data_IF_535819145644
#
_entry.id   IF_535819145644
#
_cell.length_a   1.000
_cell.length_b   1.000
_cell.length_c   1.000
_cell.angle_alpha   90.00
_cell.angle_beta   90.00
_cell.angle_gamma   90.00
#
_symmetry.space_group_name_H-M   'P 1'
#
loop_
_entity.id
_entity.type
_entity.pdbx_description
1 polymer ?
#
# COMPACT_ATOMS: atom_id res chain seq x y z
N UNK A 1 -30.76 39.87 16.03
CA UNK A 1 -29.63 39.43 16.44
C UNK A 1 -29.23 38.10 16.45
N UNK A 2 -28.74 37.44 15.47
CA UNK A 2 -28.56 36.04 15.39
C UNK A 2 -27.25 36.39 15.39
N UNK A 3 -26.62 35.52 16.91
CA UNK A 3 -25.10 35.37 16.87
C UNK A 3 -24.86 33.87 16.12
N UNK A 4 -24.06 34.22 14.99
CA UNK A 4 -23.47 33.03 14.48
C UNK A 4 -22.32 32.36 15.14
N UNK A 5 -22.91 31.11 16.03
CA UNK A 5 -22.23 30.21 16.52
C UNK A 5 -20.78 29.67 15.16
N UNK A 6 -19.60 30.81 15.28
CA UNK A 6 -18.81 30.37 14.69
C UNK A 6 -18.08 29.21 15.15
N UNK A 7 -18.31 27.75 14.73
CA UNK A 7 -18.15 26.58 15.06
C UNK A 7 -16.02 27.55 14.83
N UNK A 8 -15.45 26.95 15.25
CA UNK A 8 -14.10 26.93 15.29
C UNK A 8 -13.19 26.38 14.57
N UNK A 9 -12.96 26.58 12.94
CA UNK A 9 -12.31 25.98 12.50
C UNK A 9 -11.05 25.80 12.54
N UNK A 10 -10.74 24.30 13.64
CA UNK A 10 -9.27 24.07 14.02
C UNK A 10 -8.78 23.31 12.87
N UNK A 11 -8.11 23.79 11.95
CA UNK A 11 -6.95 23.68 10.85
C UNK A 11 -5.64 24.53 11.33
N UNK A 12 -4.68 23.10 11.22
CA UNK A 12 -3.71 23.85 11.43
C UNK A 12 -3.57 24.57 10.46
N UNK A 13 -2.58 25.46 10.84
CA UNK A 13 -1.71 26.66 9.93
C UNK A 13 -1.18 26.10 8.15
N UNK A 14 -1.19 26.67 7.44
CA UNK A 14 -0.94 26.01 6.54
C UNK A 14 0.51 25.55 6.32
N UNK A 15 1.51 26.24 7.01
CA UNK A 15 3.26 25.58 7.58
C UNK A 15 3.56 24.60 8.29
N UNK A 16 1.90 24.19 9.11
CA UNK A 16 1.92 22.85 10.17
C UNK A 16 1.34 21.78 9.28
N UNK A 17 0.26 22.28 8.36
CA UNK A 17 0.03 21.53 7.67
C UNK A 17 0.99 20.60 6.06
N UNK A 18 1.45 21.51 5.79
CA UNK A 18 2.75 21.39 5.16
C UNK A 18 3.55 20.40 5.51
N UNK A 19 3.96 20.81 6.46
CA UNK A 19 5.21 19.75 7.61
C UNK A 19 4.72 18.31 7.49
N UNK A 20 3.35 18.31 8.27
CA UNK A 20 2.86 17.10 8.19
C UNK A 20 2.59 16.27 7.08
N UNK A 21 2.02 16.96 6.28
CA UNK A 21 2.06 16.35 4.62
C UNK A 21 3.60 15.57 4.05
N UNK A 22 4.38 16.64 4.73
CA UNK A 22 5.56 16.04 3.82
C UNK A 22 6.39 15.16 4.87
N UNK A 23 6.18 15.19 5.99
CA UNK A 23 6.76 14.09 6.88
C UNK A 23 5.96 12.73 6.91
N UNK A 24 4.80 12.60 6.16
CA UNK A 24 3.97 11.42 5.84
C UNK A 24 4.15 10.92 4.83
N UNK A 25 5.13 12.10 3.69
CA UNK A 25 5.00 11.69 2.38
C UNK A 25 6.52 10.50 2.23
N UNK A 26 7.55 11.21 3.08
CA UNK A 26 8.59 10.85 2.99
C UNK A 26 9.02 9.34 3.73
N UNK A 27 8.34 9.65 5.19
CA UNK A 27 8.00 8.05 5.67
C UNK A 27 7.47 7.25 4.10
N UNK A 28 6.59 7.35 4.55
CA UNK A 28 5.46 6.02 3.02
C UNK A 28 6.56 5.96 1.64
N UNK A 29 7.18 6.99 1.67
CA UNK A 29 8.40 6.67 0.29
C UNK A 29 9.30 5.56 0.34
N UNK A 30 9.86 5.88 1.04
CA UNK A 30 11.24 4.74 1.74
C UNK A 30 10.46 3.85 2.14
N UNK A 31 9.04 3.07 2.40
CA UNK A 31 8.32 2.28 2.54
C UNK A 31 8.12 1.20 1.25
N UNK A 32 7.27 2.28 0.03
CA UNK A 32 7.02 1.97 -0.70
C UNK A 32 8.35 1.75 -1.81
N UNK A 33 9.81 2.49 -1.82
CA UNK A 33 10.70 2.05 -2.60
C UNK A 33 11.38 0.59 -1.88
N UNK A 34 11.41 0.65 -0.67
CA UNK A 34 11.93 -0.75 0.02
C UNK A 34 11.40 -1.77 -0.43
N UNK A 35 9.70 -1.76 -0.88
CA UNK A 35 8.86 -2.94 -1.09
C UNK A 35 8.73 -2.90 -2.43
N UNK A 36 8.96 -2.31 -3.53
CA UNK A 36 9.14 -1.95 -5.07
C UNK A 36 10.20 -2.87 -5.32
N UNK A 37 11.50 -2.40 -4.83
CA UNK A 37 12.52 -3.28 -5.19
C UNK A 37 12.61 -4.64 -4.98
N UNK A 38 12.61 -5.44 -4.05
CA UNK A 38 12.10 -6.35 -3.98
C UNK A 38 11.01 -7.24 -4.83
N UNK A 39 10.12 -6.55 -5.16
CA UNK A 39 8.71 -6.98 -6.11
C UNK A 39 9.17 -7.20 -7.17
N UNK A 40 10.17 -6.24 -7.67
CA UNK A 40 10.57 -6.46 -9.11
C UNK A 40 11.52 -7.02 -9.17
N UNK A 41 12.23 -7.53 -8.13
CA UNK A 41 13.60 -8.34 -8.04
C UNK A 41 13.34 -9.56 -7.82
N UNK A 42 12.24 -10.14 -7.47
CA UNK A 42 11.33 -11.43 -6.74
C UNK A 42 11.91 -12.29 -8.56
N UNK A 43 11.32 -11.57 -9.30
CA UNK A 43 11.09 -12.64 -10.75
C UNK A 43 12.62 -12.27 -11.72
N UNK A 44 12.55 -11.04 -11.38
CA UNK A 44 14.15 -10.94 -12.37
C UNK A 44 15.25 -11.22 -11.93
N UNK A 45 15.42 -11.60 -10.74
CA UNK A 45 16.90 -11.63 -10.09
C UNK A 45 16.68 -12.65 -9.10
N UNK A 46 15.66 -12.67 -8.49
CA UNK A 46 15.59 -13.93 -7.27
C UNK A 46 15.48 -15.72 -7.36
N UNK A 47 14.84 -15.29 -8.44
CA UNK A 47 14.21 -17.06 -9.66
C UNK A 47 15.74 -17.25 -9.93
N UNK A 48 16.21 -16.52 -10.91
CA UNK A 48 17.19 -17.34 -11.55
C UNK A 48 18.98 -17.54 -10.54
N UNK A 49 18.80 -16.41 -9.46
CA UNK A 49 19.86 -16.61 -9.02
C UNK A 49 19.66 -17.23 -7.41
N UNK A 50 18.43 -17.38 -7.06
CA UNK A 50 18.42 -18.03 -5.64
C UNK A 50 17.15 -19.36 -5.58
N UNK A 51 16.90 -19.91 -6.81
CA UNK A 51 15.96 -21.03 -6.72
C UNK A 51 16.67 -21.45 -8.28
N UNK A 52 17.73 -21.90 -8.54
CA UNK A 52 18.05 -22.19 -9.62
C UNK A 52 17.34 -23.65 -9.63
N UNK A 53 16.49 -23.86 -11.07
CA UNK A 53 16.38 -25.58 -11.28
C UNK A 53 15.63 -25.40 -12.61
N UNK A 54 15.15 -26.77 -12.90
CA UNK A 54 15.09 -27.41 -14.44
C UNK A 54 13.68 -26.76 -14.78
N UNK A 55 12.89 -26.13 -14.25
CA UNK A 55 11.77 -25.51 -13.68
C UNK A 55 11.87 -24.14 -13.46
N UNK A 56 11.38 -23.03 -14.65
CA UNK A 56 11.37 -21.86 -14.39
C UNK A 56 10.49 -21.45 -13.66
N UNK A 57 9.33 -21.68 -13.73
CA UNK A 57 8.08 -21.32 -12.89
C UNK A 57 8.04 -21.68 -11.37
N UNK A 58 8.74 -22.93 -11.33
CA UNK A 58 9.25 -23.51 -9.51
C UNK A 58 9.70 -22.09 -9.19
N UNK A 59 11.10 -21.51 -9.73
CA UNK A 59 12.00 -20.39 -9.50
C UNK A 59 11.73 -19.42 -9.14
N UNK A 60 10.37 -18.86 -10.03
CA UNK A 60 8.94 -17.71 -9.96
C UNK A 60 8.94 -17.70 -8.78
N UNK A 61 7.86 -19.03 -8.84
CA UNK A 61 6.72 -19.57 -7.85
C UNK A 61 7.53 -19.11 -6.42
N UNK A 62 8.89 -19.73 -5.98
CA UNK A 62 9.49 -19.63 -4.80
C UNK A 62 9.98 -18.03 -4.67
N UNK A 63 10.66 -17.66 -5.84
CA UNK A 63 11.04 -16.23 -5.52
C UNK A 63 9.70 -15.03 -5.17
N UNK A 64 8.36 -15.42 -5.83
CA UNK A 64 7.63 -14.99 -5.00
C UNK A 64 6.79 -15.26 -3.40
N UNK A 65 6.69 -16.39 -3.51
CA UNK A 65 6.52 -16.95 -1.84
C UNK A 65 7.44 -16.05 -1.20
N UNK A 66 8.72 -15.71 -1.51
CA UNK A 66 9.67 -15.12 -0.51
C UNK A 66 9.47 -13.68 -0.41
N UNK A 67 8.85 -13.35 -1.21
CA UNK A 67 7.95 -11.83 -1.50
C UNK A 67 6.56 -11.88 -0.58
N UNK A 68 5.86 -12.92 -0.76
CA UNK A 68 4.90 -12.81 -0.07
C UNK A 68 5.06 -13.09 1.83
N UNK A 69 5.88 -14.04 1.75
CA UNK A 69 6.76 -14.00 3.11
C UNK A 69 6.68 -12.90 4.31
N UNK A 70 6.87 -11.60 3.69
CA UNK A 70 7.19 -10.86 4.61
C UNK A 70 6.05 -10.08 4.78
N UNK A 71 4.73 -10.62 4.04
CA UNK A 71 3.50 -9.85 4.32
C UNK A 71 2.92 -10.15 5.85
N UNK A 72 3.18 -11.77 5.81
CA UNK A 72 2.65 -12.55 7.04
C UNK A 72 3.40 -12.18 8.62
N UNK A 73 4.63 -10.91 8.74
CA UNK A 73 4.96 -10.93 9.69
C UNK A 73 4.59 -9.15 10.36
N UNK A 74 4.01 -8.88 9.20
CA UNK A 74 3.74 -7.14 9.27
C UNK A 74 2.33 -7.35 10.39
N UNK A 75 1.06 -8.22 10.33
CA UNK A 75 0.15 -7.98 11.85
C UNK A 75 0.93 -7.79 13.53
N UNK A 76 2.22 -9.00 13.12
CA UNK A 76 2.82 -8.75 14.35
C UNK A 76 3.73 -7.59 14.36
N UNK A 77 4.26 -7.18 13.46
CA UNK A 77 4.93 -5.84 13.60
C UNK A 77 3.94 -5.00 13.90
N UNK A 78 2.69 -4.68 14.02
CA UNK A 78 2.27 -3.58 14.29
C UNK A 78 1.59 -4.12 15.48
N UNK A 79 1.24 -5.13 16.08
CA UNK A 79 1.03 -5.32 17.26
C UNK A 79 2.01 -4.97 18.22
N UNK A 80 3.53 -5.64 17.98
CA UNK A 80 4.55 -5.17 18.49
C UNK A 80 5.01 -3.95 18.69
N UNK A 81 4.99 -3.17 17.55
CA UNK A 81 5.55 -1.50 17.80
C UNK A 81 3.99 -1.22 18.00
N UNK A 82 2.94 -1.11 17.54
CA UNK A 82 1.65 -0.23 18.29
C UNK A 82 1.98 -0.24 19.70
N UNK A 83 2.39 -1.54 20.28
CA UNK A 83 2.36 -1.50 21.66
C UNK A 83 4.11 -0.55 22.33
N UNK A 84 4.90 -0.74 21.55
CA UNK A 84 6.08 0.51 21.74
C UNK A 84 5.92 1.83 21.79
N UNK A 85 4.94 1.51 20.85
CA UNK A 85 4.53 3.43 20.37
C UNK A 85 3.71 4.42 21.46
N UNK A 86 3.08 3.45 22.19
CA UNK A 86 1.85 3.48 23.03
C UNK A 86 3.02 3.82 24.64
N UNK A 87 4.14 3.17 24.91
CA UNK A 87 4.89 3.11 25.93
C UNK A 87 5.99 4.29 26.00
N UNK A 88 6.80 4.30 24.65
CA UNK A 88 7.91 4.70 24.35
C UNK A 88 8.15 6.13 23.64
N UNK A 89 7.49 6.05 22.74
CA UNK A 89 6.69 7.02 22.28
C UNK A 89 6.40 7.10 21.24
N UNK A 90 5.87 7.89 19.90
CA UNK A 90 5.80 7.12 18.80
C UNK A 90 6.83 7.40 17.53
N UNK A 91 7.37 8.56 17.81
CA UNK A 91 8.94 8.88 17.19
C UNK A 91 9.93 8.47 17.23
N UNK A 92 10.44 7.42 18.67
CA UNK A 92 11.35 6.33 18.98
C UNK A 92 10.50 5.24 17.91
N UNK A 93 9.81 4.60 18.05
CA UNK A 93 8.54 3.64 17.50
C UNK A 93 9.22 3.82 16.03
N UNK A 94 8.88 4.51 15.68
CA UNK A 94 9.23 5.03 14.07
C UNK A 94 10.71 4.77 13.38
N UNK A 95 11.48 5.68 13.70
CA UNK A 95 12.72 5.20 14.06
C UNK A 95 13.39 4.18 13.78
N UNK A 96 12.73 2.92 15.04
CA UNK A 96 13.31 1.92 15.19
C UNK A 96 12.98 0.66 13.80
N UNK A 97 11.46 1.35 13.44
CA UNK A 97 10.96 0.54 12.15
C UNK A 97 11.83 1.11 11.04
N UNK A 98 12.06 2.15 10.92
CA UNK A 98 13.01 2.53 9.79
C UNK A 98 14.00 2.03 9.68
N UNK A 99 14.80 2.17 10.96
CA UNK A 99 16.23 1.34 11.12
C UNK A 99 16.14 -0.06 10.78
N UNK A 100 15.13 -0.78 11.03
CA UNK A 100 14.90 -2.39 10.48
C UNK A 100 15.04 -2.57 9.33
N UNK A 101 14.08 -1.71 8.61
CA UNK A 101 13.04 -2.17 7.31
C UNK A 101 14.30 -1.67 6.32
N UNK A 102 15.05 -0.53 6.27
CA UNK A 102 16.17 -0.09 5.70
C UNK A 102 17.32 -0.81 5.70
N UNK A 103 17.35 -1.15 6.67
CA UNK A 103 19.10 -2.33 7.12
C UNK A 103 18.51 -3.37 6.58
N UNK A 104 17.69 -4.07 6.85
CA UNK A 104 16.94 -5.71 6.18
C UNK A 104 17.67 -5.53 4.59
N UNK A 105 16.93 -4.26 4.09
CA UNK A 105 17.00 -3.68 2.70
C UNK A 105 18.50 -4.15 2.02
N UNK A 106 18.80 -2.74 2.61
CA UNK A 106 20.43 -3.07 2.61
C UNK A 106 21.28 -4.10 2.24
N UNK A 107 20.89 -4.87 3.54
CA UNK A 107 22.35 -6.17 3.47
C UNK A 107 21.50 -7.36 2.40
N UNK A 108 20.24 -7.31 1.76
CA UNK A 108 19.87 -8.14 0.72
C UNK A 108 20.92 -8.00 -0.51
N UNK A 109 21.68 -6.38 -0.47
CA UNK A 109 22.12 -6.46 -2.00
C UNK A 109 23.41 -7.03 -1.53
N UNK A 110 24.36 -7.59 -0.58
CA UNK A 110 25.29 -8.23 -0.14
C UNK A 110 24.94 -9.86 -0.10
N UNK A 111 23.51 -10.48 0.18
CA UNK A 111 23.60 -11.87 0.03
C UNK A 111 24.38 -12.71 -1.17
N UNK A 112 25.14 -13.71 -0.81
CA UNK A 112 25.82 -14.27 -2.24
C UNK A 112 24.81 -15.41 -2.58
N UNK A 113 24.83 -15.58 -3.95
CA UNK A 113 24.02 -16.26 -4.59
C UNK A 113 23.95 -17.84 -4.47
N UNK A 114 22.45 -18.55 -4.84
CA UNK A 114 22.89 -19.55 -4.34
C UNK A 114 23.99 -21.01 -5.12
N UNK A 115 24.61 -20.35 -6.13
CA UNK A 115 25.97 -21.24 -6.74
C UNK A 115 27.64 -20.95 -5.58
N UNK A 116 26.89 -19.84 -4.73
CA UNK A 116 27.94 -19.35 -3.72
C UNK A 116 27.80 -20.03 -2.26
N UNK A 117 26.71 -20.50 -2.31
CA UNK A 117 26.21 -20.58 -0.61
C UNK A 117 25.64 -21.66 -0.70
N UNK A 118 24.96 -21.88 -1.57
CA UNK A 118 23.64 -23.40 -1.44
C UNK A 118 22.38 -22.91 -0.92
N UNK A 119 21.70 -23.72 -0.61
CA UNK A 119 20.30 -23.63 0.21
C UNK A 119 20.56 -22.23 1.09
N UNK A 120 21.83 -21.63 1.97
CA UNK A 120 21.81 -20.65 2.72
C UNK A 120 21.27 -19.37 2.04
N UNK A 121 21.64 -19.30 0.92
CA UNK A 121 20.99 -17.81 -0.18
C UNK A 121 19.74 -17.70 0.37
N UNK A 122 18.72 -18.81 -0.34
CA UNK A 122 17.33 -18.48 -0.07
C UNK A 122 17.04 -18.66 1.38
N UNK A 123 17.54 -19.06 2.46
CA UNK A 123 17.23 -18.94 3.71
C UNK A 123 17.59 -17.26 4.46
N UNK A 124 18.83 -17.02 3.98
CA UNK A 124 18.80 -15.36 4.18
C UNK A 124 18.18 -14.92 3.26
N UNK A 125 17.58 -14.57 2.18
CA UNK A 125 16.72 -13.73 1.42
C UNK A 125 15.32 -14.12 2.54
N UNK A 126 14.68 -14.68 2.86
CA UNK A 126 13.70 -14.82 3.57
C UNK A 126 13.83 -14.88 4.78
N UNK A 127 14.61 -14.63 5.50
CA UNK A 127 15.16 -14.50 6.73
C UNK A 127 14.96 -12.51 7.00
N UNK A 128 15.48 -12.20 6.11
CA UNK A 128 15.68 -10.65 6.15
C UNK A 128 14.15 -10.25 5.46
N UNK A 129 13.46 -10.65 4.95
CA UNK A 129 12.25 -10.95 3.68
C UNK A 129 11.25 -10.55 5.46
N UNK A 130 11.33 -11.59 6.38
CA UNK A 130 10.68 -11.63 7.40
C UNK A 130 11.01 -10.43 8.16
N UNK A 131 12.02 -10.08 8.44
CA UNK A 131 12.52 -9.00 9.61
C UNK A 131 12.22 -7.78 9.10
N UNK A 132 12.55 -7.23 7.70
CA UNK A 132 11.87 -6.33 7.36
C UNK A 132 9.80 -5.99 7.35
N UNK A 133 9.53 -7.14 6.72
CA UNK A 133 7.79 -7.43 7.07
C UNK A 133 7.48 -7.26 8.31
N UNK A 134 7.87 -7.26 9.38
CA UNK A 134 8.17 -7.25 10.44
C UNK A 134 7.94 -5.79 11.28
N UNK A 135 9.16 -5.03 10.88
CA UNK A 135 9.59 -3.52 10.64
C UNK A 135 8.41 -2.77 10.03
N UNK A 136 7.91 -2.83 9.23
CA UNK A 136 6.85 -2.27 8.41
C UNK A 136 5.52 -2.51 8.81
N UNK A 137 5.25 -3.27 9.54
CA UNK A 137 3.93 -3.40 10.04
C UNK A 137 3.27 -2.30 11.51
N UNK A 138 4.66 -1.69 11.52
CA UNK A 138 4.73 -0.56 12.48
C UNK A 138 4.34 1.01 12.19
N UNK A 139 4.37 1.45 11.17
CA UNK A 139 4.55 2.08 10.13
C UNK A 139 3.54 2.70 9.67
N UNK A 140 2.48 2.17 8.96
CA UNK A 140 0.97 2.69 7.91
C UNK A 140 -0.06 3.43 9.44
N UNK A 141 -0.60 3.09 10.20
CA UNK A 141 -1.70 3.71 10.61
C UNK A 141 -1.71 4.96 11.19
N UNK A 142 -0.20 5.81 11.69
CA UNK A 142 -0.40 6.85 11.83
C UNK A 142 -0.30 8.34 11.21
N UNK A 143 0.64 8.10 10.04
CA UNK A 143 0.79 8.67 9.05
C UNK A 143 -0.18 9.61 8.14
N UNK A 144 -0.87 8.40 7.77
CA UNK A 144 -2.16 8.87 7.20
C UNK A 144 -3.86 9.61 7.92
N UNK A 145 -3.81 8.68 8.97
CA UNK A 145 -4.56 9.51 9.93
C UNK A 145 -4.17 11.07 10.77
N UNK A 146 -3.07 11.13 11.02
CA UNK A 146 -2.56 12.43 11.13
C UNK A 146 -3.13 13.75 9.93
N UNK A 147 -2.89 13.25 8.87
CA UNK A 147 -3.06 13.85 7.71
C UNK A 147 -4.20 14.41 7.35
N UNK A 148 -5.29 13.07 7.27
CA UNK A 148 -6.57 13.42 7.06
C UNK A 148 -7.27 14.70 8.79
N UNK A 149 -7.30 14.05 9.84
CA UNK A 149 -7.54 14.23 11.06
C UNK A 149 -6.64 15.87 11.13
N UNK A 150 -6.09 16.45 10.62
CA UNK A 150 -5.38 17.37 10.21
C UNK A 150 -6.10 18.47 9.55
N UNK A 151 -6.21 17.80 8.42
CA UNK A 151 -7.03 18.46 7.17
C UNK A 151 -8.90 19.17 7.08
N UNK A 152 -8.63 20.62 6.89
CA UNK A 152 -10.01 21.19 6.54
C UNK A 152 -10.86 19.87 6.10
N UNK A 153 -12.51 20.03 6.59
CA UNK A 153 -13.33 19.02 5.95
C UNK A 153 -13.30 19.12 4.07
N UNK A 154 -13.62 19.96 3.65
CA UNK A 154 -13.46 20.27 2.29
C UNK A 154 -12.55 19.88 1.27
N UNK A 155 -10.78 19.82 2.10
CA UNK A 155 -10.12 19.24 1.36
C UNK A 155 -9.19 17.96 1.96
N UNK A 156 -9.73 16.94 2.59
CA UNK A 156 -9.75 15.73 3.26
C UNK A 156 -9.04 14.79 2.05
N UNK A 157 -9.72 14.44 1.28
CA UNK A 157 -9.56 13.68 -0.45
C UNK A 157 -8.24 14.01 -0.97
N UNK A 158 -8.41 15.66 -0.92
CA UNK A 158 -6.89 15.77 -1.75
C UNK A 158 -5.48 15.66 -0.58
N UNK A 159 -5.58 16.57 0.28
CA UNK A 159 -4.45 16.23 1.50
C UNK A 159 -3.93 14.85 2.47
N UNK A 160 -5.48 14.03 2.16
CA UNK A 160 -5.02 12.97 2.40
C UNK A 160 -4.64 12.01 1.53
N UNK A 161 -4.65 12.03 -0.06
CA UNK A 161 -4.10 11.67 -1.29
C UNK A 161 -2.39 12.03 -1.41
N UNK A 162 -1.86 12.98 -1.32
CA UNK A 162 -0.70 13.39 -1.16
C UNK A 162 0.80 12.28 -0.35
N UNK A 163 0.40 11.88 0.54
CA UNK A 163 1.29 10.72 1.16
C UNK A 163 1.09 9.72 0.16
N UNK A 164 -0.09 9.37 -0.36
CA UNK A 164 -0.61 8.27 -0.83
C UNK A 164 0.35 8.12 -2.63
N UNK A 165 0.37 9.54 -2.94
CA UNK A 165 1.38 9.82 -4.35
C UNK A 165 3.05 9.19 -4.07
N UNK A 166 3.05 9.55 -2.53
CA UNK A 166 4.42 8.43 -2.16
C UNK A 166 5.13 6.47 -2.96
N UNK A 167 3.71 6.01 -3.32
CA UNK A 167 4.02 4.86 -3.59
C UNK A 167 3.92 5.09 -5.00
N UNK A 168 3.36 5.86 -6.01
CA UNK A 168 3.72 5.90 -7.17
C UNK A 168 5.10 6.25 -7.67
N UNK A 169 5.97 7.45 -6.86
CA UNK A 169 6.92 7.99 -6.61
C UNK A 169 8.12 6.97 -6.14
N UNK A 170 7.69 5.96 -5.29
CA UNK A 170 8.80 4.63 -4.57
C UNK A 170 8.48 3.99 -6.05
N UNK A 171 7.61 3.18 -6.52
CA UNK A 171 7.42 2.92 -8.08
C UNK A 171 8.12 3.07 -8.76
N UNK A 172 8.42 4.54 -9.35
CA UNK A 172 9.37 5.18 -9.94
C UNK A 172 10.29 4.81 -9.85
N UNK A 173 10.84 4.85 -8.44
CA UNK A 173 12.32 5.21 -8.11
C UNK A 173 12.75 3.71 -8.35
N UNK A 174 12.25 2.69 -7.97
CA UNK A 174 12.42 1.43 -7.82
C UNK A 174 12.82 0.61 -9.28
N UNK A 175 11.59 1.13 -10.14
CA UNK A 175 11.23 0.21 -11.43
C UNK A 175 12.54 1.48 -12.43
N UNK A 176 12.39 2.64 -12.01
CA UNK A 176 13.64 3.44 -12.55
C UNK A 176 15.58 3.11 -12.92
N UNK A 177 15.56 2.31 -11.60
CA UNK A 177 16.72 2.43 -10.51
C UNK A 177 17.48 0.60 -11.84
N UNK A 178 16.36 0.14 -11.69
CA UNK A 178 16.13 -1.51 -12.28
C UNK A 178 16.22 -1.01 -13.76
N UNK A 179 15.71 -0.16 -14.20
CA UNK A 179 15.65 -0.06 -15.88
C UNK A 179 16.87 0.44 -16.33
N UNK A 180 17.35 1.43 -15.61
CA UNK A 180 19.07 2.24 -15.59
C UNK A 180 19.97 1.04 -16.00
N UNK A 181 20.00 0.29 -14.76
CA UNK A 181 20.99 -0.58 -14.24
C UNK A 181 20.80 -2.03 -15.64
N UNK A 182 19.53 -2.22 -16.48
CA UNK A 182 19.04 -2.84 -17.32
C UNK A 182 19.77 -2.03 -18.79
N UNK A 183 19.58 -0.98 -18.45
CA UNK A 183 19.84 -0.56 -20.11
C UNK A 183 21.21 -0.42 -19.85
N UNK A 184 22.44 -0.33 -18.98
CA UNK A 184 23.87 0.48 -19.08
C UNK A 184 24.19 -0.63 -18.92
N UNK A 185 24.00 -2.32 -18.77
CA UNK A 185 24.92 -3.14 -18.11
C UNK A 185 24.71 -4.56 -18.90
N UNK A 186 25.41 -4.95 -19.29
CA UNK A 186 25.04 -6.18 -20.03
C UNK A 186 24.48 -7.25 -19.20
N UNK A 187 23.68 -8.12 -19.81
CA UNK A 187 22.33 -9.06 -18.96
C UNK A 187 23.49 -9.89 -17.86
N UNK A 188 24.87 -10.20 -18.31
CA UNK A 188 25.79 -10.84 -17.33
C UNK A 188 26.41 -9.56 -16.05
N UNK A 189 26.81 -8.77 -16.85
CA UNK A 189 26.78 -7.82 -15.35
C UNK A 189 25.95 -7.67 -14.89
N UNK A 190 24.44 -7.47 -15.28
CA UNK A 190 22.87 -7.37 -14.18
C UNK A 190 23.03 -8.49 -13.32
N UNK A 191 23.19 -9.44 -13.71
CA UNK A 191 23.10 -10.81 -12.75
C UNK A 191 24.20 -10.81 -12.13
N UNK A 192 25.46 -10.70 -12.47
CA UNK A 192 26.21 -10.93 -11.74
C UNK A 192 27.11 -9.87 -10.34
N UNK A 193 26.24 -8.60 -10.80
CA UNK A 193 26.10 -7.72 -9.40
C UNK A 193 25.29 -6.65 -9.79
N UNK A 194 25.25 -5.91 -11.02
CA UNK A 194 23.85 -4.98 -11.32
C UNK A 194 22.87 -5.05 -10.70
N UNK A 195 22.28 -5.92 -10.22
CA UNK A 195 21.25 -6.22 -9.58
C UNK A 195 20.93 -5.56 -7.97
N UNK A 196 22.23 -5.59 -7.29
CA UNK A 196 22.62 -5.16 -5.79
C UNK A 196 22.40 -3.65 -5.19
N UNK A 197 22.59 -2.98 -6.43
CA UNK A 197 22.59 -1.41 -6.66
C UNK A 197 21.14 -0.63 -6.06
N UNK A 198 19.83 -1.41 -6.56
CA UNK A 198 19.05 -0.96 -6.17
C UNK A 198 19.09 -0.94 -4.55
N UNK A 199 19.37 -2.30 -4.01
CA UNK A 199 19.35 -2.47 -2.74
C UNK A 199 20.58 -1.39 -1.88
N UNK A 200 21.41 -1.48 -2.55
CA UNK A 200 22.68 -0.41 -2.26
C UNK A 200 22.52 0.73 -1.79
N UNK A 201 21.43 1.73 -2.57
CA UNK A 201 20.57 2.92 -2.52
C UNK A 201 19.81 3.08 -1.61
N UNK A 202 19.00 1.71 -0.78
CA UNK A 202 17.77 1.76 0.01
C UNK A 202 19.00 2.28 1.37
N UNK A 203 19.97 1.96 1.24
CA UNK A 203 20.87 3.48 2.48
C UNK A 203 20.86 4.23 2.12
N UNK A 204 20.93 5.33 1.35
CA UNK A 204 20.90 6.40 0.93
C UNK A 204 19.37 6.82 1.07
N UNK A 205 18.39 6.31 1.18
CA UNK A 205 17.49 5.98 1.45
C UNK A 205 16.80 5.99 2.91
N UNK A 206 17.40 5.47 3.46
CA UNK A 206 17.52 4.99 5.14
C UNK A 206 17.98 6.39 6.10
N UNK A 207 18.93 7.00 5.35
CA UNK A 207 20.39 8.09 6.16
C UNK A 207 18.95 9.46 5.68
N UNK A 208 18.22 9.52 4.92
CA UNK A 208 17.41 10.41 4.28
C UNK A 208 16.31 10.66 5.20
N UNK A 209 15.89 9.34 5.50
CA UNK A 209 14.77 9.15 6.09
C UNK A 209 14.63 9.11 7.97
N UNK A 210 16.03 8.87 8.20
CA UNK A 210 16.74 8.85 9.54
C UNK A 210 16.57 10.10 9.73
N UNK A 211 17.16 10.97 9.32
CA UNK A 211 17.87 12.51 8.95
C UNK A 211 16.16 12.90 9.60
N UNK A 212 14.97 13.05 8.29
CA UNK A 212 14.02 13.55 8.72
C UNK A 212 13.22 12.99 9.84
N UNK A 213 12.72 12.05 10.07
CA UNK A 213 12.78 11.31 11.65
C UNK A 213 12.93 11.98 12.82
N UNK A 214 14.51 12.14 12.62
CA UNK A 214 15.23 12.98 13.98
C UNK A 214 14.93 14.07 14.15
N UNK A 215 14.48 15.08 13.23
CA UNK A 215 14.27 16.30 12.95
C UNK A 215 12.43 16.53 13.45
N UNK A 216 12.04 15.29 13.53
CA UNK A 216 10.18 15.79 13.21
C UNK A 216 10.06 15.51 14.72
N UNK A 217 9.51 16.24 15.18
CA UNK A 217 8.59 16.74 16.65
C UNK A 217 7.65 15.76 16.48
N UNK A 218 7.41 15.10 18.07
CA UNK A 218 7.14 14.14 18.65
C UNK A 218 5.31 15.07 18.56
N UNK A 219 4.11 13.74 18.51
CA UNK A 219 2.99 14.10 17.71
C UNK A 219 2.35 14.89 19.15
N UNK A 220 1.54 16.07 18.41
CA UNK A 220 1.24 16.95 20.45
C UNK A 220 0.17 16.07 20.87
N UNK A 221 -1.00 15.06 20.02
CA UNK A 221 -1.54 14.06 20.91
C UNK A 221 -0.93 12.93 21.53
N UNK A 222 0.41 12.65 21.07
CA UNK A 222 1.36 11.80 22.63
C UNK A 222 1.52 12.41 23.36
N UNK A 223 2.02 13.70 23.53
CA UNK A 223 2.31 14.98 24.46
C UNK A 223 0.66 14.77 25.68
N UNK A 224 -0.01 15.28 24.64
CA UNK A 224 -0.95 15.33 25.20
C UNK A 224 -2.33 14.21 26.45
N UNK A 225 -1.59 13.05 25.78
CA UNK A 225 -2.32 11.32 26.13
C UNK A 225 -1.21 11.45 27.39
N UNK A 226 -0.06 11.67 27.59
CA UNK A 226 0.82 12.09 28.61
C UNK A 226 0.54 12.23 29.85
N UNK A 227 -0.07 13.51 29.54
CA UNK A 227 -0.40 14.68 30.37
C UNK A 227 -2.22 14.47 30.99
N UNK A 228 -2.96 13.39 30.37
CA UNK A 228 -4.04 12.80 30.53
C UNK A 228 -3.96 11.37 31.29
N UNK A 229 -4.14 11.21 32.61
CA UNK A 229 -3.99 9.73 33.24
C UNK A 229 -5.01 9.41 32.61
N UNK A 230 -4.99 8.16 31.68
CA UNK A 230 -5.62 7.41 31.02
C UNK A 230 -6.87 6.34 32.01
N UNK A 231 -7.72 6.41 32.05
CA UNK A 231 -8.64 5.43 32.98
C UNK A 231 -8.25 3.87 32.65
N UNK A 232 -7.92 3.53 33.17
CA UNK A 232 -7.29 2.06 33.52
C UNK A 232 -8.26 0.70 33.38
N UNK A 233 -9.18 1.16 32.83
CA UNK A 233 -10.76 0.64 32.62
C UNK A 233 -11.12 0.22 31.51
N UNK A 234 -10.97 1.11 29.90
CA UNK A 234 -11.37 1.03 29.20
C UNK A 234 -10.50 -0.55 28.22
N UNK A 235 -10.99 -1.31 28.24
CA UNK A 235 -10.70 -2.10 27.24
C UNK A 235 -9.75 -1.96 25.97
N UNK A 236 -8.99 -2.96 25.67
CA UNK A 236 -7.74 -3.00 24.87
C UNK A 236 -8.81 -2.88 23.08
N UNK A 237 -8.29 -1.38 22.67
CA UNK A 237 -8.83 -0.91 21.31
C UNK A 237 -9.30 -2.05 20.59
N UNK A 238 -8.41 -3.23 19.97
CA UNK A 238 -8.33 -4.44 19.14
C UNK A 238 -9.92 -5.41 19.58
N UNK A 239 -10.08 -5.18 20.48
CA UNK A 239 -11.23 -6.07 21.42
C UNK A 239 -12.41 -5.31 21.26
N UNK A 240 -12.33 -4.08 21.65
CA UNK A 240 -14.01 -2.94 21.33
C UNK A 240 -13.74 -2.97 19.71
N UNK A 241 -12.72 -2.87 18.78
CA UNK A 241 -13.29 -3.02 17.52
C UNK A 241 -13.84 -4.13 16.97
N UNK A 242 -13.57 -5.42 17.41
CA UNK A 242 -14.37 -6.46 16.91
C UNK A 242 -15.59 -6.98 17.57
N UNK A 243 -15.94 -5.95 18.94
CA UNK A 243 -17.02 -6.22 19.45
C UNK A 243 -18.35 -5.01 18.83
N UNK A 244 -17.79 -3.88 18.55
CA UNK A 244 -18.73 -3.06 18.42
C UNK A 244 -18.44 -2.43 16.74
N UNK A 245 -17.89 -2.89 16.30
CA UNK A 245 -17.44 -3.11 13.84
C UNK A 245 -17.35 -3.90 13.95
N UNK A 246 -17.70 -5.47 13.61
CA UNK A 246 -17.43 -6.56 12.63
C UNK A 246 -17.31 -6.43 11.75
N UNK A 247 -18.76 -5.65 11.20
CA UNK A 247 -19.17 -5.66 9.64
C UNK A 247 -18.25 -5.16 9.35
N UNK A 248 -17.93 -3.75 9.72
CA UNK A 248 -16.96 -2.45 9.09
C UNK A 248 -15.60 -2.96 8.78
N UNK A 249 -14.84 -3.89 9.35
CA UNK A 249 -13.64 -4.41 9.54
C UNK A 249 -13.71 -5.76 8.21
N UNK A 250 -14.94 -6.49 8.19
CA UNK A 250 -15.15 -7.45 7.11
C UNK A 250 -15.24 -7.07 5.30
N UNK A 251 -16.30 -5.50 5.61
CA UNK A 251 -16.00 -4.95 4.60
C UNK A 251 -14.78 -3.91 3.84
N UNK A 252 -13.99 -3.44 5.04
CA UNK A 252 -12.89 -2.38 4.87
C UNK A 252 -11.47 -3.81 4.39
N UNK A 253 -11.89 -4.73 4.90
CA UNK A 253 -10.90 -5.59 4.35
C UNK A 253 -10.99 -6.30 3.28
N UNK A 254 -12.58 -6.35 2.80
CA UNK A 254 -12.90 -6.96 1.50
C UNK A 254 -12.50 -5.83 0.25
N UNK A 255 -12.82 -4.69 0.89
CA UNK A 255 -12.90 -3.22 -0.02
C UNK A 255 -11.47 -3.48 -0.03
N UNK A 256 -10.33 -3.44 0.26
CA UNK A 256 -8.85 -3.36 -0.50
C UNK A 256 -8.50 -4.31 -1.23
N UNK A 257 -9.03 -5.59 -1.15
CA UNK A 257 -8.55 -6.27 -1.99
C UNK A 257 -8.15 -6.33 -3.02
N UNK A 258 -9.03 -5.48 -4.22
CA UNK A 258 -9.12 -5.37 -5.64
C UNK A 258 -7.51 -4.39 -5.59
N UNK A 259 -7.53 -3.34 -4.83
CA UNK A 259 -6.31 -2.23 -5.02
C UNK A 259 -5.38 -2.98 -5.09
N UNK A 260 -5.04 -3.33 -3.84
CA UNK A 260 -3.81 -4.27 -3.21
C UNK A 260 -3.41 -5.49 -3.97
N UNK A 261 -4.41 -6.38 -4.44
CA UNK A 261 -4.00 -7.16 -5.80
C UNK A 261 -3.81 -7.01 -7.10
N UNK A 262 -4.39 -5.85 -7.65
CA UNK A 262 -4.52 -5.81 -8.60
C UNK A 262 -3.08 -4.70 -9.22
N UNK A 263 -2.37 -3.99 -8.25
CA UNK A 263 -1.71 -3.13 -7.91
C UNK A 263 -0.21 -4.36 -8.07
N UNK A 264 -0.19 -5.49 -7.36
CA UNK A 264 1.10 -6.42 -7.45
C UNK A 264 1.23 -7.36 -8.80
N UNK A 265 -0.29 -7.31 -9.34
CA UNK A 265 -0.35 -8.18 -10.28
C UNK A 265 0.09 -7.24 -11.66
N UNK A 266 0.17 -5.91 -11.62
CA UNK A 266 -0.16 -5.64 -12.54
C UNK A 266 2.08 -5.17 -12.94
N UNK A 267 2.05 -4.57 -11.35
CA UNK A 267 3.56 -4.17 -10.92
C UNK A 267 4.25 -5.64 -11.13
N UNK A 268 4.38 -6.45 -9.76
CA UNK A 268 5.24 -7.46 -9.81
C UNK A 268 4.96 -8.60 -11.15
N UNK A 269 3.62 -9.14 -10.90
CA UNK A 269 3.74 -10.59 -11.74
C UNK A 269 3.50 -10.14 -13.14
N UNK A 270 3.01 -8.57 -13.14
CA UNK A 270 3.39 -8.09 -15.01
C UNK A 270 4.38 -8.55 -15.82
N UNK A 271 5.49 -7.78 -14.82
CA UNK A 271 6.60 -7.42 -15.64
C UNK A 271 7.15 -8.68 -15.89
N UNK A 272 6.95 -9.89 -14.91
CA UNK A 272 8.18 -10.99 -14.88
C UNK A 272 7.14 -12.14 -16.26
N UNK A 273 5.83 -11.72 -16.47
CA UNK A 273 4.87 -12.50 -17.23
C UNK A 273 5.47 -11.99 -18.75
N UNK A 274 5.13 -10.61 -19.00
CA UNK A 274 6.14 -10.14 -19.64
C UNK A 274 7.10 -10.42 -20.66
N UNK A 275 8.34 -10.48 -19.78
CA UNK A 275 9.74 -10.75 -19.41
C UNK A 275 9.62 -12.18 -20.10
N UNK A 276 9.07 -13.38 -18.85
CA UNK A 276 9.66 -14.07 -19.17
C UNK A 276 8.70 -15.48 -20.06
N UNK A 277 6.58 -15.27 -20.20
CA UNK A 277 6.19 -15.95 -20.70
C UNK A 277 5.97 -15.24 -22.21
N UNK A 278 5.61 -14.03 -22.14
CA UNK A 278 5.65 -13.01 -23.63
C UNK A 278 7.32 -13.84 -24.51
N UNK A 279 8.37 -13.56 -23.30
CA UNK A 279 9.58 -13.38 -23.63
C UNK A 279 10.07 -12.31 -24.82
N UNK A 280 9.63 -10.84 -24.33
CA UNK A 280 10.43 -9.63 -24.42
C UNK A 280 11.13 -8.98 -23.41
N UNK A 281 11.87 -8.43 -24.36
CA UNK A 281 12.72 -7.25 -23.45
C UNK A 281 12.08 -6.65 -22.21
N UNK A 282 12.97 -7.14 -20.77
CA UNK A 282 12.72 -6.82 -19.97
C UNK A 282 12.71 -5.10 -19.63
N UNK A 283 13.09 -4.48 -21.00
CA UNK A 283 13.12 -3.00 -20.89
C UNK A 283 11.22 -2.59 -20.96
N UNK A 284 10.78 -3.00 -21.92
CA UNK A 284 9.08 -3.26 -21.99
C UNK A 284 8.73 -2.73 -20.80
N UNK A 285 8.71 -3.60 -19.90
CA UNK A 285 7.42 -3.72 -18.88
C UNK A 285 8.00 -2.73 -17.99
N UNK A 286 9.49 -2.63 -17.70
CA UNK A 286 9.87 -1.45 -16.59
C UNK A 286 9.75 0.21 -17.17
N UNK A 287 9.82 0.02 -18.82
CA UNK A 287 9.43 1.47 -19.22
C UNK A 287 8.03 1.53 -18.96
N UNK A 288 7.31 1.13 -19.28
CA UNK A 288 5.93 0.69 -19.11
C UNK A 288 5.65 0.53 -17.64
N UNK A 289 6.26 0.77 -16.82
CA UNK A 289 5.97 0.59 -15.07
C UNK A 289 6.16 2.16 -14.78
N UNK A 290 7.27 2.41 -15.38
CA UNK A 290 7.70 3.44 -15.07
C UNK A 290 7.33 5.07 -15.74
N UNK A 291 6.76 5.08 -16.64
CA UNK A 291 5.50 5.52 -17.48
C UNK A 291 3.99 5.67 -16.80
N UNK A 292 3.84 4.71 -16.51
CA UNK A 292 2.72 4.21 -15.34
C UNK A 292 2.63 4.70 -13.94
N UNK A 293 3.61 5.00 -13.39
CA UNK A 293 3.90 5.44 -12.28
C UNK A 293 4.04 6.83 -12.03
N UNK A 294 4.99 7.52 -12.77
CA UNK A 294 4.76 8.51 -13.02
C UNK A 294 3.45 9.52 -13.41
N UNK A 295 3.00 9.06 -14.32
CA UNK A 295 0.88 9.50 -14.35
C UNK A 295 0.31 9.41 -13.29
N UNK A 296 0.62 8.45 -12.77
CA UNK A 296 0.62 8.14 -10.94
C UNK A 296 0.65 9.37 -10.15
N UNK A 297 1.99 9.65 -9.98
CA UNK A 297 2.20 11.22 -9.23
C UNK A 297 1.03 12.33 -9.55
N UNK A 298 0.96 12.33 -10.53
CA UNK A 298 -0.06 13.30 -10.87
C UNK A 298 -1.61 12.74 -10.42
N UNK A 299 -1.77 11.60 -10.84
CA UNK A 299 -3.36 10.78 -10.69
C UNK A 299 -3.73 10.65 -9.35
N UNK A 300 -2.86 10.36 -8.68
CA UNK A 300 -3.73 10.30 -7.68
C UNK A 300 -3.55 11.28 -6.73
N UNK A 301 -2.95 12.49 -6.64
CA UNK A 301 -3.67 14.11 -5.91
C UNK A 301 -4.66 14.20 -6.67
N UNK A 302 -5.00 14.51 -8.17
CA UNK A 302 -6.36 14.80 -9.45
C UNK A 302 -7.02 13.62 -8.58
N UNK A 303 -7.74 12.31 -8.02
CA UNK A 303 -8.49 11.85 -7.79
C UNK A 303 -8.61 11.94 -6.43
N UNK A 304 -7.64 12.28 -5.76
CA UNK A 304 -8.00 12.67 -4.18
C UNK A 304 -8.62 14.53 -4.09
N UNK A 305 -8.72 14.81 -5.31
CA UNK A 305 -9.27 16.06 -5.20
C UNK A 305 -10.45 16.39 -5.89
N UNK A 306 -10.93 15.04 -6.50
CA UNK A 306 -12.05 14.66 -7.12
C UNK A 306 -12.86 14.18 -6.43
N UNK A 307 -12.52 13.85 -5.21
CA UNK A 307 -13.15 12.61 -4.45
C UNK A 307 -13.43 13.46 -3.53
N UNK A 308 -12.95 14.55 -3.10
CA UNK A 308 -13.74 16.13 -2.23
C UNK A 308 -15.29 16.67 -2.49
N UNK A 309 -15.78 16.49 -4.45
CA UNK A 309 -16.65 16.97 -4.83
C UNK A 309 -17.30 15.83 -5.74
N UNK A 310 -17.11 14.95 -5.86
CA UNK A 310 -17.88 13.52 -6.20
C UNK A 310 -18.35 12.71 -4.93
N UNK A 311 -17.44 12.61 -4.09
CA UNK A 311 -17.62 11.57 -2.89
C UNK A 311 -16.25 10.83 -2.76
N UNK A 312 -16.10 10.10 -2.16
CA UNK A 312 -14.95 9.64 -1.72
C UNK A 312 -15.27 7.89 -2.52
N UNK A 313 -16.21 7.19 -2.01
CA UNK A 313 -16.92 6.03 -2.24
C UNK A 313 -17.05 6.01 -3.53
N UNK A 314 -17.54 7.13 -4.51
CA UNK A 314 -17.96 7.18 -5.93
C UNK A 314 -16.57 6.65 -6.83
N UNK A 315 -15.60 7.36 -6.47
CA UNK A 315 -14.44 6.94 -6.82
C UNK A 315 -13.41 6.15 -6.91
N UNK A 316 -14.16 5.17 -5.24
CA UNK A 316 -13.59 4.03 -5.06
C UNK A 316 -13.76 3.25 -6.10
N UNK A 317 -15.47 2.86 -5.88
CA UNK A 317 -16.35 2.54 -6.88
C UNK A 317 -16.14 2.12 -8.18
N UNK A 318 -15.76 3.26 -8.91
CA UNK A 318 -15.65 3.30 -10.38
C UNK A 318 -13.92 2.44 -10.75
N UNK A 319 -12.88 2.43 -9.55
CA UNK A 319 -11.89 2.01 -9.53
C UNK A 319 -11.99 0.42 -9.55
N UNK A 320 -12.41 -0.04 -8.45
CA UNK A 320 -13.18 -1.32 -8.34
C UNK A 320 -13.82 -1.79 -9.49
N UNK A 321 -14.92 -1.49 -9.75
CA UNK A 321 -15.71 -1.46 -11.05
C UNK A 321 -14.65 -1.77 -12.90
N UNK A 322 -14.25 -0.77 -12.83
CA UNK A 322 -13.05 -0.63 -13.78
C UNK A 322 -12.22 -1.71 -13.84
N UNK A 323 -11.58 -2.45 -12.27
CA UNK A 323 -10.57 -3.70 -12.50
C UNK A 323 -11.24 -5.15 -12.80
N UNK A 324 -12.45 -4.51 -12.41
CA UNK A 324 -13.57 -5.81 -13.10
C UNK A 324 -13.87 -5.84 -14.72
N UNK A 325 -14.26 -4.91 -14.90
CA UNK A 325 -13.80 -4.99 -16.33
C UNK A 325 -12.82 -5.09 -17.24
N UNK A 326 -11.78 -4.53 -16.71
CA UNK A 326 -10.30 -4.81 -17.04
C UNK A 326 -9.26 -6.18 -17.25
N UNK A 327 -9.90 -7.07 -15.82
CA UNK A 327 -9.37 -7.97 -15.72
C UNK A 327 -8.90 -8.96 -16.94
N UNK A 328 -9.59 -9.53 -17.58
CA UNK A 328 -9.29 -9.94 -19.07
C UNK A 328 -8.34 -9.26 -19.88
N UNK A 329 -9.45 -8.10 -20.64
CA UNK A 329 -8.18 -7.11 -21.32
C UNK A 329 -7.11 -6.96 -20.77
N UNK A 330 -7.29 -6.52 -19.84
CA UNK A 330 -5.34 -6.51 -19.61
C UNK A 330 -4.63 -8.06 -20.29
N UNK A 331 -4.73 -8.79 -20.13
CA UNK A 331 -3.97 -10.12 -20.60
C UNK A 331 -4.48 -10.02 -21.98
N UNK A 332 -5.52 -9.69 -22.57
CA UNK A 332 -5.49 -9.85 -24.22
C UNK A 332 -4.96 -8.91 -24.37
N UNK A 333 -4.72 -7.81 -24.03
CA UNK A 333 -3.42 -6.89 -24.51
C UNK A 333 -2.45 -6.92 -24.54
N UNK A 334 -2.07 -7.33 -23.26
CA UNK A 334 -0.33 -8.11 -23.64
C UNK A 334 -0.02 -8.19 -24.19
N UNK A 335 -1.01 -10.11 -24.43
CA UNK A 335 -1.03 -11.03 -25.65
C UNK A 335 -0.66 -10.23 -26.66
N UNK A 336 -1.06 -9.08 -27.49
CA UNK A 336 -1.04 -8.52 -28.57
C UNK A 336 0.80 -8.26 -28.78
N UNK A 337 1.94 -8.73 -28.13
CA UNK A 337 3.16 -8.44 -27.84
C UNK A 337 3.76 -6.80 -28.63
N UNK A 338 2.89 -5.99 -28.98
CA UNK A 338 2.86 -5.07 -29.30
C UNK A 338 3.22 -3.63 -28.25
N UNK A 339 4.76 -3.28 -28.13
CA UNK A 339 4.99 -2.53 -26.89
C UNK A 339 4.19 -1.33 -26.99
N UNK A 340 3.28 -0.73 -27.25
CA UNK A 340 2.82 0.46 -27.28
C UNK A 340 1.86 0.41 -26.56
N UNK A 341 0.72 -1.03 -27.02
CA UNK A 341 -0.30 -1.52 -26.30
C UNK A 341 -0.30 -1.98 -24.92
N UNK A 342 0.70 -2.46 -24.49
CA UNK A 342 1.38 -2.80 -23.35
C UNK A 342 1.33 -1.93 -22.81
N UNK A 343 2.54 -0.65 -23.25
CA UNK A 343 2.35 0.10 -22.19
C UNK A 343 1.17 1.24 -21.54
N UNK A 344 0.11 1.17 -22.72
CA UNK A 344 -1.24 1.49 -22.30
C UNK A 344 -1.82 0.66 -21.73
N UNK A 345 -2.02 -0.30 -21.72
CA UNK A 345 -1.87 -1.57 -20.85
C UNK A 345 -2.00 -1.21 -19.43
N UNK A 346 -0.68 -1.07 -19.06
CA UNK A 346 0.16 -1.32 -18.00
C UNK A 346 -0.16 0.28 -17.46
N UNK A 347 -0.36 1.73 -18.19
CA UNK A 347 -0.87 3.08 -17.41
C UNK A 347 -2.01 3.03 -17.25
N UNK A 348 -3.09 2.06 -18.17
CA UNK A 348 -4.58 2.43 -17.79
C UNK A 348 -4.98 2.13 -16.86
N UNK A 349 -4.57 0.19 -16.72
CA UNK A 349 -4.74 -0.80 -16.18
C UNK A 349 -4.61 -0.23 -14.38
N UNK A 350 -2.94 0.50 -14.24
CA UNK A 350 -2.62 1.24 -12.53
C UNK A 350 -3.47 2.11 -12.27
N UNK A 351 -3.37 3.27 -13.42
CA UNK A 351 -3.88 4.61 -12.76
C UNK A 351 -5.85 4.45 -12.56
N UNK A 352 -5.97 3.77 -13.73
CA UNK A 352 -7.88 3.92 -13.03
C UNK A 352 -8.03 2.64 -12.55
N UNK A 353 -7.62 1.92 -12.18
CA UNK A 353 -7.34 1.05 -11.20
C UNK A 353 -7.40 1.32 -9.85
N UNK A 354 -5.75 0.36 -9.00
CA UNK A 354 -5.10 0.76 -7.86
C UNK A 354 -5.28 2.13 -7.64
N UNK A 355 -4.25 2.56 -8.54
CA UNK A 355 -4.06 4.23 -8.36
C UNK A 355 -4.85 5.13 -7.57
N UNK A 356 -6.44 5.05 -7.95
CA UNK A 356 -7.66 5.26 -8.28
C UNK A 356 -7.89 4.95 -6.93
N UNK A 357 -7.99 4.13 -6.38
CA UNK A 357 -8.68 3.62 -4.83
C UNK A 357 -7.76 3.84 -4.09
N UNK A 358 -6.21 3.63 -4.14
CA UNK A 358 -5.41 3.97 -3.03
C UNK A 358 -5.24 5.61 -3.05
N UNK A 359 -5.64 6.63 -3.73
CA UNK A 359 -5.84 7.86 -3.70
C UNK A 359 -6.69 8.43 -2.71
N UNK A 360 -8.01 7.80 -2.58
CA UNK A 360 -9.11 7.83 -1.68
C UNK A 360 -9.49 6.93 -0.66
N UNK A 361 -8.45 5.73 -0.21
CA UNK A 361 -8.48 4.87 0.20
C UNK A 361 -8.39 5.25 2.17
N UNK A 362 -7.48 5.97 2.50
CA UNK A 362 -7.35 6.60 3.69
C UNK A 362 -8.74 7.30 4.64
N UNK A 363 -9.24 7.90 3.45
CA UNK A 363 -10.43 9.09 3.81
C UNK A 363 -11.65 8.23 3.94
N UNK A 364 -12.17 6.98 3.16
CA UNK A 364 -13.16 6.55 2.92
C UNK A 364 -13.10 5.73 4.09
N UNK A 365 -11.74 4.80 4.65
CA UNK A 365 -12.13 3.80 5.56
C UNK A 365 -12.03 4.82 7.30
N UNK A 366 -11.24 5.92 6.99
CA UNK A 366 -11.15 6.89 8.30
C UNK A 366 -12.90 7.28 8.66
N UNK A 367 -13.74 7.25 7.30
CA UNK A 367 -15.43 7.26 8.23
C UNK A 367 -15.91 5.88 8.85
N UNK A 368 -15.42 5.27 8.20
CA UNK A 368 -15.72 3.31 8.57
C UNK A 368 -15.37 3.41 10.25
N UNK A 369 -14.86 3.91 11.28
CA UNK A 369 -14.85 3.69 12.42
C UNK A 369 -14.81 4.52 12.98
N UNK A 370 -15.41 4.48 14.32
CA UNK A 370 -15.96 5.83 15.54
C UNK A 370 -14.24 5.87 15.68
N UNK A 371 -14.07 7.46 16.60
CA UNK A 371 -12.93 8.00 16.48
C UNK A 371 -12.02 6.98 17.59
N UNK A 372 -12.56 6.91 18.44
CA UNK A 372 -12.08 5.99 19.77
C UNK A 372 -10.97 4.66 18.80
N UNK A 373 -11.55 3.49 17.75
CA UNK A 373 -10.91 2.56 17.58
C UNK A 373 -10.56 2.78 16.50
N UNK A 374 -10.64 3.60 15.53
CA UNK A 374 -10.23 4.87 14.20
C UNK A 374 -8.74 3.94 13.69
N UNK A 375 -8.08 4.58 14.42
CA UNK A 375 -6.78 4.15 14.01
C UNK A 375 -6.14 2.15 13.65
N UNK A 376 -6.89 1.74 15.32
CA UNK A 376 -7.01 -0.11 15.20
C UNK A 376 -7.57 -0.51 14.10
N UNK A 377 -8.54 -0.28 13.63
CA UNK A 377 -9.45 -0.50 11.84
C UNK A 377 -8.39 -0.47 10.66
N UNK A 378 -8.06 0.86 10.73
CA UNK A 378 -7.41 1.46 9.53
C UNK A 378 -6.10 0.36 9.12
N UNK A 379 -5.62 0.37 10.78
CA UNK A 379 -4.25 -0.31 11.13
C UNK A 379 -4.67 -1.43 10.53
N UNK A 380 -5.46 -2.40 10.94
CA UNK A 380 -6.07 -3.78 10.94
C UNK A 380 -6.48 -4.13 9.44
N UNK A 381 -7.57 -3.39 9.05
CA UNK A 381 -7.59 -3.63 7.92
C UNK A 381 -6.52 -3.92 6.75
N UNK A 382 -5.91 -2.57 6.69
CA UNK A 382 -4.49 -2.68 5.77
C UNK A 382 -3.46 -3.79 5.76
N UNK A 383 -3.34 -3.71 7.22
CA UNK A 383 -2.13 -4.68 7.18
C UNK A 383 -2.72 -6.59 6.99
N UNK A 384 -4.07 -6.51 7.51
CA UNK A 384 -4.28 -8.15 6.86
C UNK A 384 -5.01 -8.58 5.59
N UNK A 385 -5.41 -7.52 5.13
CA UNK A 385 -5.68 -7.17 3.42
C UNK A 385 -4.35 -7.49 2.83
N UNK A 386 -3.10 -6.54 3.25
CA UNK A 386 -2.23 -6.70 2.64
C UNK A 386 -1.41 -8.12 2.40
N UNK A 387 -1.55 -9.11 3.25
CA UNK A 387 -1.24 -10.53 3.52
C UNK A 387 -1.88 -11.10 1.63
N UNK A 388 -3.12 -10.91 1.19
CA UNK A 388 -3.23 -11.60 0.34
C UNK A 388 -2.54 -10.41 -0.68
N UNK A 389 -2.75 -9.44 -1.05
CA UNK A 389 -2.16 -8.56 -1.89
C UNK A 389 -0.90 -8.98 -2.00
N UNK A 390 -0.41 -9.17 -1.16
CA UNK A 390 1.40 -9.33 -1.31
C UNK A 390 1.87 -11.17 -1.63
N UNK A 391 1.00 -11.47 -1.36
CA UNK A 391 0.61 -13.17 -1.86
C UNK A 391 -0.07 -13.11 -3.49
N UNK A 392 -0.65 -12.21 -4.37
CA UNK A 392 -1.26 -12.08 -5.31
C UNK A 392 -0.18 -12.43 -6.55
N UNK A 393 1.33 -12.46 -6.34
CA UNK A 393 2.08 -12.42 -7.23
C UNK A 393 2.55 -13.91 -7.37
N UNK A 394 2.22 -14.85 -6.41
CA UNK A 394 2.81 -16.23 -5.79
C UNK A 394 1.24 -16.70 -6.51
N UNK A 395 -0.12 -16.47 -6.51
CA UNK A 395 -0.95 -17.36 -6.05
C UNK A 395 -0.83 -16.81 -8.41
N UNK A 396 -1.06 -15.67 -8.94
CA UNK A 396 -0.85 -15.43 -9.94
C UNK A 396 0.20 -16.64 -10.77
N UNK A 397 1.48 -16.81 -10.34
CA UNK A 397 2.39 -17.34 -10.87
C UNK A 397 1.88 -19.18 -10.77
N UNK A 398 1.26 -19.34 -9.62
CA UNK A 398 1.00 -20.78 -9.75
C UNK A 398 -0.22 -20.97 -10.38
N UNK A 399 -0.81 -20.41 -10.47
CA UNK A 399 -2.38 -20.08 -11.65
C UNK A 399 -1.74 -20.13 -13.68
N UNK A 400 -1.27 -19.21 -13.36
CA UNK A 400 -0.27 -19.45 -14.58
C UNK A 400 0.36 -21.27 -14.98
N UNK A 401 1.41 -21.26 -13.63
CA UNK A 401 1.81 -22.76 -14.35
C UNK A 401 0.42 -23.96 -14.42
N UNK A 402 -0.53 -23.53 -13.31
CA UNK A 402 -1.79 -24.50 -13.58
C UNK A 402 -2.61 -24.59 -15.36
N UNK A 403 -2.22 -23.39 -15.70
CA UNK A 403 -3.34 -22.89 -16.91
C UNK A 403 -2.53 -23.05 -18.09
N UNK A 404 -0.80 -23.91 -17.84
CA UNK A 404 0.23 -24.35 -18.70
C UNK A 404 0.52 -22.68 -19.58
N UNK A 405 0.76 -21.52 -18.68
CA UNK A 405 1.53 -20.76 -19.60
C UNK A 405 0.04 -19.64 -19.63
N UNK A 406 -1.00 -20.39 -20.04
CA UNK A 406 -2.12 -19.23 -20.07
C UNK A 406 -2.77 -18.31 -18.94
N UNK A 407 -3.15 -17.03 -19.33
CA UNK A 407 -3.01 -16.49 -18.07
C UNK A 407 -4.65 -16.13 -17.85
N UNK A 408 -5.33 -16.85 -18.51
CA UNK A 408 -6.98 -16.59 -17.74
C UNK A 408 -7.37 -17.22 -16.08
N UNK A 409 -6.67 -17.74 -16.20
CA UNK A 409 -6.90 -18.71 -14.17
C UNK A 409 -6.47 -16.92 -13.67
N UNK A 410 -5.52 -16.25 -13.79
CA UNK A 410 -5.08 -15.15 -13.25
C UNK A 410 -6.03 -13.99 -13.73
N UNK A 411 -6.44 -14.02 -14.53
CA UNK A 411 -7.88 -13.08 -15.08
C UNK A 411 -8.97 -13.21 -14.05
N UNK A 412 -9.48 -14.37 -14.13
CA UNK A 412 -10.21 -14.98 -13.12
C UNK A 412 -10.34 -14.53 -11.90
N UNK A 413 -9.11 -14.70 -11.30
CA UNK A 413 -8.54 -14.48 -9.44
C UNK A 413 -9.01 -13.14 -9.84
N UNK A 414 -8.25 -12.38 -10.11
CA UNK A 414 -8.21 -10.64 -10.42
C UNK A 414 -9.76 -10.19 -10.71
N UNK A 415 -10.62 -10.92 -11.73
CA UNK A 415 -12.23 -10.43 -11.82
C UNK A 415 -12.67 -10.83 -10.44
N UNK A 416 -12.67 -11.92 -9.68
CA UNK A 416 -13.25 -12.46 -8.34
C UNK A 416 -12.50 -11.21 -6.93
N UNK A 417 -11.40 -11.18 -6.91
CA UNK A 417 -11.26 -10.45 -6.26
C UNK A 417 -12.07 -9.33 -6.28
N UNK A 418 -11.86 -8.59 -7.78
CA UNK A 418 -12.32 -7.20 -8.30
C UNK A 418 -14.11 -6.88 -7.99
N UNK A 419 -14.86 -8.09 -7.90
CA UNK A 419 -15.91 -8.13 -7.88
C UNK A 419 -16.01 -7.99 -5.77
N UNK A 420 -15.55 -9.13 -5.20
CA UNK A 420 -15.46 -8.86 -4.02
C UNK A 420 -15.50 -7.80 -3.54
N UNK A 421 -14.13 -6.70 -4.06
CA UNK A 421 -14.23 -5.13 -3.61
C UNK A 421 -15.27 -4.47 -3.93
N UNK A 422 -15.69 -4.16 -5.10
CA UNK A 422 -17.14 -3.48 -5.80
C UNK A 422 -17.76 -3.70 -4.81
N UNK A 423 -18.26 -4.97 -4.42
CA UNK A 423 -19.45 -5.20 -3.76
C UNK A 423 -19.37 -5.25 -2.01
N UNK A 424 -18.11 -5.72 -1.68
CA UNK A 424 -17.61 -4.34 -0.18
C UNK A 424 -17.85 -2.92 -0.13
N UNK A 425 -17.82 -2.36 -1.24
CA UNK A 425 -17.36 -0.90 -0.82
C UNK A 425 -18.85 -0.45 -1.40
N UNK A 426 -19.69 -0.84 -2.44
CA UNK A 426 -21.05 -1.12 -2.97
C UNK A 426 -21.90 -0.85 -0.84
N UNK A 427 -21.72 -2.06 -0.47
CA UNK A 427 -22.38 -2.27 0.97
C UNK A 427 -22.14 -1.03 2.24
N UNK A 428 -20.87 -0.36 1.97
CA UNK A 428 -20.47 0.77 2.95
C UNK A 428 -21.41 1.63 3.24
N UNK A 429 -21.85 1.84 2.46
CA UNK A 429 -23.05 3.20 2.24
C UNK A 429 -24.45 3.05 2.65
N UNK A 430 -24.98 1.73 2.70
CA UNK A 430 -26.47 1.60 3.38
C UNK A 430 -26.34 1.85 5.28
N UNK A 431 -24.70 2.00 5.57
CA UNK A 431 -25.00 2.50 7.27
C UNK A 431 -24.75 4.05 7.29
N UNK A 432 -24.12 4.75 6.72
CA UNK A 432 -23.88 6.85 6.34
C UNK A 432 -25.16 6.98 6.19
N UNK A 433 -25.99 6.53 5.15
CA UNK A 433 -27.55 7.37 5.00
C UNK A 433 -28.46 6.62 6.04
N UNK A 434 -28.52 5.64 6.71
CA UNK A 434 -29.23 5.21 7.47
C UNK A 434 -28.72 5.84 9.06
N UNK A 435 -27.48 5.97 9.38
CA UNK A 435 -27.40 6.99 10.49
C UNK A 435 -27.53 8.53 10.56
N UNK A 436 -27.45 8.96 9.21
CA UNK A 436 -27.86 10.41 8.70
C UNK A 436 -29.50 10.95 8.75
N UNK A 437 -30.03 9.10 8.43
CA UNK A 437 -31.22 9.63 8.34
C UNK A 437 -32.17 9.66 10.21
N UNK A 438 -31.21 8.86 10.57
CA UNK A 438 -31.42 8.55 12.06
C UNK A 438 -31.34 10.00 12.96
N UNK A 439 -29.98 10.59 12.72
CA UNK A 439 -29.62 11.64 13.12
C UNK A 439 -30.44 12.99 12.73
N UNK A 440 -31.03 12.69 11.40
CA UNK A 440 -31.45 13.89 11.52
C UNK A 440 -33.16 13.73 11.98
N UNK A 441 -33.64 12.64 12.33
CA UNK A 441 -34.56 12.26 12.70
C UNK A 441 -35.07 12.74 14.54
N UNK A 442 -33.49 12.37 15.22
CA UNK A 442 -33.60 13.16 16.61
C UNK A 442 -33.52 14.72 16.59
N UNK A 443 -32.76 15.25 15.47
CA UNK A 443 -32.66 16.83 15.85
C UNK A 443 -34.02 17.00 14.87
N UNK A 444 -34.78 16.49 14.52
CA UNK A 444 -36.51 16.94 14.24
C UNK A 444 -37.45 16.82 15.52
N UNK A 445 -37.03 16.12 15.93
CA UNK A 445 -37.61 15.37 17.70
C UNK A 445 -37.71 16.70 18.52
N UNK A 446 -36.49 17.06 18.38
CA UNK A 446 -35.78 17.95 19.34
C UNK A 446 -35.77 19.68 19.09
N UNK A 447 -36.40 19.79 18.21
CA UNK A 447 -37.37 20.80 17.74
C UNK A 447 -38.24 21.37 17.74
N UNK A 448 -39.64 19.93 18.10
CA UNK A 448 -40.30 20.31 18.53
C UNK A 448 -40.78 20.98 20.04
N UNK A 449 -41.13 22.48 20.00
CA UNK A 449 -41.14 22.83 21.39
C UNK A 449 -42.85 22.18 22.35
N UNK A 450 -42.39 22.00 23.34
CA UNK A 450 -43.11 21.06 24.25
C UNK A 450 -44.07 22.46 24.05
N UNK A 451 -45.80 22.58 23.79
CA UNK A 451 -46.51 23.22 23.95
C UNK A 451 -47.26 22.10 24.75
N UNK A 452 -47.34 22.66 26.08
CA UNK A 452 -48.11 22.78 27.17
C UNK A 452 -48.69 23.84 27.72
#
# INVERSE_FOLDING_TARGET
MSERIHEPESGLSDKAMRRVVMGSFAGALLEWYDFFIFGTAAGLVFAPLFYPGNDPFIGIIAAFATFGVGFLTRPLGGIVFGHFGDKVGRKITLIWTLGIVGTSTFLIGFIPTYNDIGIWAPLLLMALRLIQGFGLGGEYGGAALMTIESAPQAKRGFLGSLPQTAASVGIMLATGVFALCNHFLTQEQFLSWGWRIPFWLSAVMLIVGMFIRLHTEETLDFKQRQQVKTDKKAPPPLIELFRKHPRNIFLALGARLAESVSSNIINAFGIVYISTQLALSRDIPLTGMLIASAIGILCCPLMGWLSDRVGQRKIYLFGAGFCVLFAFPFFLLLGTKSVLIIWCSMIVGYNLGPTMMFAVQPTLFSRMFGTQVRYTGLSFAYQFSAILGGMSPLIASSLLALGKGEPWYVASFLLVISIISFVCVWLIDGQQEKEKQVSRSYHFYRKQPHEH
#
